data_IF_574426793635
#
_entry.id   IF_574426793635
#
_cell.length_a   1.000
_cell.length_b   1.000
_cell.length_c   1.000
_cell.angle_alpha   90.00
_cell.angle_beta   90.00
_cell.angle_gamma   90.00
#
_symmetry.space_group_name_H-M   'P 1'
#
loop_
_entity.id
_entity.type
_entity.pdbx_description
1 polymer ?
#
# COMPACT_ATOMS: atom_id res chain seq x y z
N UNK A 1 -14.14 -61.28 -23.80
CA UNK A 1 -13.81 -60.11 -23.86
C UNK A 1 -13.80 -59.46 -23.28
N UNK A 2 -14.82 -59.76 -21.92
CA UNK A 2 -15.25 -58.40 -20.67
C UNK A 2 -14.59 -58.44 -19.97
N UNK A 3 -13.31 -59.15 -19.17
CA UNK A 3 -12.22 -58.94 -18.58
C UNK A 3 -12.01 -57.66 -18.55
N UNK A 4 -10.84 -57.39 -19.76
CA UNK A 4 -9.67 -56.62 -20.56
C UNK A 4 -10.57 -55.52 -20.63
N UNK A 5 -12.17 -55.33 -20.86
CA UNK A 5 -12.71 -53.67 -20.66
C UNK A 5 -12.82 -53.42 -19.38
N UNK A 6 -13.36 -54.38 -18.18
CA UNK A 6 -13.43 -53.99 -16.66
C UNK A 6 -11.81 -53.64 -15.90
N UNK A 7 -11.14 -54.35 -16.31
CA UNK A 7 -9.56 -53.88 -16.09
C UNK A 7 -9.05 -52.73 -16.98
N UNK A 8 -9.79 -52.48 -18.10
CA UNK A 8 -8.78 -51.17 -18.82
C UNK A 8 -9.77 -50.12 -17.83
N UNK A 9 -11.44 -49.91 -17.63
CA UNK A 9 -12.29 -49.17 -17.29
C UNK A 9 -11.42 -48.75 -15.43
N UNK A 10 -10.82 -50.12 -14.75
CA UNK A 10 -10.60 -49.52 -13.48
C UNK A 10 -9.15 -48.80 -12.95
N UNK A 11 -8.51 -48.94 -14.47
CA UNK A 11 -7.00 -48.33 -14.96
C UNK A 11 -7.21 -46.77 -15.02
N UNK A 12 -8.27 -46.55 -15.98
CA UNK A 12 -8.77 -45.59 -15.76
C UNK A 12 -9.43 -44.45 -14.65
N UNK A 13 -9.75 -45.21 -14.07
CA UNK A 13 -10.74 -44.52 -12.88
C UNK A 13 -9.67 -44.18 -11.87
N UNK A 14 -8.65 -45.41 -11.72
CA UNK A 14 -7.00 -44.99 -11.00
C UNK A 14 -6.74 -44.19 -11.22
N UNK A 15 -6.33 -43.77 -12.58
CA UNK A 15 -5.14 -42.72 -13.23
C UNK A 15 -6.47 -41.53 -13.07
N UNK A 16 -7.63 -41.49 -13.10
CA UNK A 16 -8.43 -39.99 -12.88
C UNK A 16 -8.53 -39.97 -11.52
N UNK A 17 -8.12 -40.73 -10.52
CA UNK A 17 -8.18 -40.26 -8.83
C UNK A 17 -6.39 -39.83 -9.00
N UNK A 18 -5.71 -40.36 -9.59
CA UNK A 18 -4.40 -39.59 -9.29
C UNK A 18 -4.16 -38.08 -9.41
N UNK A 19 -4.83 -37.76 -11.05
CA UNK A 19 -4.79 -36.76 -11.79
C UNK A 19 -5.19 -35.29 -11.02
N UNK A 20 -6.47 -35.93 -10.25
CA UNK A 20 -7.50 -35.13 -9.34
C UNK A 20 -6.58 -34.70 -7.78
N UNK A 21 -6.03 -35.93 -7.31
CA UNK A 21 -5.35 -36.11 -6.29
C UNK A 21 -3.58 -34.85 -6.32
N UNK A 22 -2.99 -34.90 -7.39
CA UNK A 22 -2.06 -34.18 -8.43
C UNK A 22 -2.57 -32.77 -8.39
N UNK A 23 -3.73 -32.26 -8.61
CA UNK A 23 -4.15 -30.89 -8.68
C UNK A 23 -4.44 -30.64 -7.36
N UNK A 24 -5.28 -31.11 -6.51
CA UNK A 24 -5.28 -30.42 -4.92
C UNK A 24 -4.03 -30.22 -4.22
N UNK A 25 -3.26 -31.60 -4.21
CA UNK A 25 -1.88 -31.17 -3.72
C UNK A 25 -1.31 -30.09 -4.01
N UNK A 26 -1.23 -29.73 -5.73
CA UNK A 26 -0.56 -28.41 -6.27
C UNK A 26 -1.04 -27.51 -5.77
N UNK A 27 -2.86 -27.10 -5.61
CA UNK A 27 -3.45 -26.03 -4.96
C UNK A 27 -3.36 -25.84 -3.67
N UNK A 28 -3.09 -27.28 -2.62
CA UNK A 28 -2.52 -26.71 -1.52
C UNK A 28 -1.67 -26.44 -1.26
N UNK A 29 -0.54 -26.45 -2.20
CA UNK A 29 1.22 -26.23 -2.21
C UNK A 29 0.86 -24.06 -2.31
N UNK A 30 0.21 -24.23 -3.52
CA UNK A 30 0.41 -22.85 -3.86
C UNK A 30 -0.61 -21.85 -2.98
N UNK A 31 -1.65 -22.26 -2.03
CA UNK A 31 -2.36 -21.66 -1.06
C UNK A 31 -1.29 -21.56 0.08
N UNK A 32 -0.77 -22.35 0.73
CA UNK A 32 0.32 -22.63 1.94
C UNK A 32 1.13 -21.23 1.31
N UNK A 33 1.62 -21.38 0.37
CA UNK A 33 2.92 -20.61 -0.13
C UNK A 33 2.22 -18.86 0.00
N UNK A 34 0.99 -18.81 -0.37
CA UNK A 34 0.26 -17.74 -0.38
C UNK A 34 0.10 -16.82 0.80
N UNK A 35 -0.15 -17.75 1.43
CA UNK A 35 -0.51 -17.56 3.34
C UNK A 35 1.13 -17.09 3.40
N UNK A 36 1.80 -17.92 3.58
CA UNK A 36 3.20 -17.95 3.79
C UNK A 36 3.84 -15.91 3.55
N UNK A 37 3.55 -16.08 2.13
CA UNK A 37 4.69 -14.63 1.92
C UNK A 37 3.58 -13.71 2.14
N UNK A 38 2.06 -14.04 2.37
CA UNK A 38 1.20 -12.57 3.39
C UNK A 38 1.29 -12.87 4.24
N UNK A 39 1.99 -13.57 4.94
CA UNK A 39 2.20 -13.31 6.89
C UNK A 39 3.62 -12.90 6.47
N UNK A 40 4.78 -13.08 5.61
CA UNK A 40 5.69 -12.20 5.93
C UNK A 40 5.86 -10.94 5.42
N UNK A 41 5.24 -10.69 4.30
CA UNK A 41 4.75 -9.51 3.73
C UNK A 41 3.82 -8.53 4.70
N UNK A 42 2.99 -8.85 5.45
CA UNK A 42 2.20 -8.13 6.68
C UNK A 42 3.15 -8.18 7.80
N UNK A 43 4.30 -8.76 8.32
CA UNK A 43 5.28 -8.51 9.57
C UNK A 43 6.28 -7.10 8.58
N UNK A 44 6.37 -7.68 7.74
CA UNK A 44 7.37 -6.44 6.46
C UNK A 44 6.67 -5.28 6.93
N UNK A 45 5.94 -4.72 6.44
CA UNK A 45 4.83 -3.70 6.07
C UNK A 45 4.57 -2.89 7.48
N UNK A 46 4.70 -3.75 8.89
CA UNK A 46 4.36 -3.13 10.07
C UNK A 46 5.19 -2.73 10.29
N UNK A 47 6.66 -3.56 9.98
CA UNK A 47 8.01 -2.89 10.56
C UNK A 47 8.16 -1.37 9.52
N UNK A 48 8.22 -1.56 8.33
CA UNK A 48 8.36 0.02 7.76
C UNK A 48 7.09 1.08 7.85
N UNK A 49 5.85 0.65 8.38
CA UNK A 49 4.80 1.56 9.24
C UNK A 49 5.47 2.08 10.23
N UNK A 50 6.30 1.43 11.38
CA UNK A 50 6.93 1.79 12.72
C UNK A 50 7.90 2.29 12.19
N UNK A 51 8.60 2.06 11.47
CA UNK A 51 10.37 3.08 10.97
C UNK A 51 10.22 4.47 10.46
N UNK A 52 9.03 4.11 9.20
CA UNK A 52 8.68 5.31 8.46
C UNK A 52 8.12 6.64 9.42
N UNK A 53 8.03 6.13 10.82
CA UNK A 53 6.80 7.22 11.63
C UNK A 53 5.34 7.32 10.77
N UNK A 54 4.86 6.72 10.33
CA UNK A 54 3.58 6.56 9.58
C UNK A 54 2.62 6.47 10.86
N UNK A 55 2.70 6.08 12.22
CA UNK A 55 1.94 6.21 13.00
C UNK A 55 1.84 7.90 13.12
N UNK A 56 0.00 7.92 13.73
CA UNK A 56 -0.42 9.03 13.99
C UNK A 56 0.47 10.00 15.14
N UNK A 57 0.94 11.33 15.12
CA UNK A 57 1.26 11.47 15.80
C UNK A 57 0.39 12.31 17.08
N UNK A 58 1.11 12.46 17.83
CA UNK A 58 0.91 12.78 19.44
C UNK A 58 0.27 14.49 19.39
N UNK A 59 -1.27 14.73 19.84
CA UNK A 59 -1.87 16.23 19.87
C UNK A 59 -0.89 17.31 20.27
N UNK A 60 0.04 16.56 21.22
CA UNK A 60 1.02 17.90 21.43
C UNK A 60 2.21 18.59 20.37
N UNK A 61 2.57 17.01 19.64
CA UNK A 61 3.37 17.41 18.41
C UNK A 61 2.15 18.45 17.50
N UNK A 62 1.30 17.69 17.38
CA UNK A 62 0.66 18.72 15.91
C UNK A 62 0.36 19.91 17.05
N UNK A 63 0.65 20.15 17.90
CA UNK A 63 0.00 21.65 18.57
C UNK A 63 1.53 22.27 18.15
N UNK A 64 2.68 21.99 18.74
CA UNK A 64 3.90 21.99 18.30
C UNK A 64 4.38 22.58 16.22
N UNK A 65 3.93 21.75 15.98
CA UNK A 65 4.01 21.91 14.50
C UNK A 65 2.75 23.29 14.00
N UNK A 66 1.97 23.27 14.44
CA UNK A 66 0.99 24.04 13.94
C UNK A 66 1.42 25.51 14.37
N UNK A 67 1.91 25.93 15.54
CA UNK A 67 2.88 27.15 16.19
C UNK A 67 4.02 27.38 15.77
N UNK A 68 4.73 26.34 15.13
CA UNK A 68 5.62 26.77 14.02
C UNK A 68 5.60 26.95 12.69
N UNK A 69 4.33 26.73 12.26
CA UNK A 69 4.16 26.95 11.01
C UNK A 69 3.40 28.44 10.82
N UNK A 70 2.58 29.03 11.63
CA UNK A 70 2.31 30.25 12.27
C UNK A 70 3.16 31.16 12.44
N UNK A 71 4.08 30.50 13.17
CA UNK A 71 5.20 31.73 13.96
C UNK A 71 6.51 31.69 12.16
N UNK A 72 6.47 30.98 11.46
CA UNK A 72 7.21 30.66 10.31
C UNK A 72 6.30 31.63 9.04
N UNK A 73 5.36 31.92 9.02
CA UNK A 73 4.07 32.51 8.17
C UNK A 73 4.08 33.92 8.70
N UNK A 74 4.54 34.11 10.26
CA UNK A 74 4.34 35.52 10.38
C UNK A 74 5.98 36.12 10.43
N UNK A 75 6.85 35.64 10.52
CA UNK A 75 8.39 35.39 10.10
C UNK A 75 8.84 36.08 8.52
N UNK A 76 8.08 35.19 7.85
CA UNK A 76 8.40 35.34 6.40
C UNK A 76 7.79 36.72 5.75
N UNK A 77 5.96 37.13 6.13
CA UNK A 77 5.59 38.30 5.63
C UNK A 77 6.41 39.30 6.14
N UNK A 78 6.89 39.74 6.85
CA UNK A 78 8.03 40.24 7.68
C UNK A 78 9.02 41.00 6.79
N UNK A 79 9.75 39.41 6.16
CA UNK A 79 10.58 39.77 5.33
C UNK A 79 10.69 39.15 3.84
N UNK A 80 9.90 39.93 3.24
CA UNK A 80 9.59 39.65 1.57
C UNK A 80 10.78 39.33 1.03
N UNK A 81 11.97 39.77 1.01
CA UNK A 81 13.53 39.95 0.19
C UNK A 81 13.88 38.86 0.07
N UNK A 82 13.91 38.06 1.79
CA UNK A 82 14.27 36.84 1.96
C UNK A 82 13.67 35.60 1.61
N UNK A 83 12.63 35.79 1.21
CA UNK A 83 11.74 34.85 0.32
C UNK A 83 12.14 34.03 -1.17
N UNK A 84 12.43 35.60 -1.75
CA UNK A 84 12.56 36.24 -2.99
C UNK A 84 13.91 35.32 -3.40
N UNK A 85 14.97 35.57 -2.35
CA UNK A 85 16.26 35.08 -2.71
C UNK A 85 16.47 33.44 -2.39
N UNK A 86 15.81 32.84 -1.28
CA UNK A 86 15.12 31.53 -1.07
C UNK A 86 14.75 31.04 -2.51
N UNK A 87 13.84 31.15 -2.85
CA UNK A 87 13.38 31.28 -4.27
C UNK A 87 14.24 30.71 -5.38
N UNK A 88 14.93 31.91 -5.06
CA UNK A 88 15.89 31.77 -6.44
C UNK A 88 17.17 30.84 -5.85
N UNK A 89 17.20 31.09 -4.97
CA UNK A 89 18.31 29.54 -4.80
C UNK A 89 18.65 28.19 -4.71
N UNK A 90 16.61 27.81 -4.57
CA UNK A 90 16.63 26.34 -5.07
C UNK A 90 16.90 25.52 -5.90
N UNK A 91 17.73 24.75 -5.42
CA UNK A 91 18.27 23.53 -6.92
C UNK A 91 17.05 22.82 -6.70
N UNK A 92 17.59 22.18 -7.89
CA UNK A 92 16.68 20.97 -9.09
C UNK A 92 16.11 20.12 -8.02
N UNK A 93 17.02 19.52 -6.92
CA UNK A 93 17.46 18.29 -6.46
C UNK A 93 16.20 18.47 -4.88
N UNK A 94 16.27 20.35 -4.70
CA UNK A 94 15.03 20.24 -4.07
C UNK A 94 13.53 20.71 -4.34
N UNK A 95 13.91 20.97 -5.61
CA UNK A 95 12.27 21.18 -6.62
C UNK A 95 11.49 19.91 -6.52
N UNK A 96 12.24 18.54 -6.68
CA UNK A 96 12.20 17.38 -6.40
C UNK A 96 11.51 16.54 -5.17
N UNK A 97 12.44 17.50 -4.03
CA UNK A 97 11.90 16.28 -3.11
C UNK A 97 10.66 17.29 -1.90
N UNK A 98 10.60 18.76 -2.53
CA UNK A 98 9.57 19.47 -2.36
C UNK A 98 7.59 18.99 -2.88
N UNK A 99 8.59 18.92 -4.30
CA UNK A 99 7.10 18.18 -5.51
C UNK A 99 6.72 16.64 -4.61
N UNK A 100 7.84 15.52 -4.97
CA UNK A 100 7.41 14.84 -4.08
C UNK A 100 6.47 14.46 -2.71
N UNK A 101 6.67 15.42 -1.73
CA UNK A 101 5.85 15.56 -0.79
C UNK A 101 4.61 16.43 -0.78
N UNK A 102 4.27 17.74 -1.71
CA UNK A 102 3.30 17.78 -2.56
C UNK A 102 2.08 16.22 -3.17
N UNK A 103 2.95 15.49 -3.61
CA UNK A 103 2.29 14.50 -4.32
C UNK A 103 1.68 13.35 -3.37
N UNK A 104 2.39 13.22 -2.46
CA UNK A 104 2.01 12.62 -1.23
C UNK A 104 0.85 13.03 -0.60
N UNK A 105 1.41 14.52 0.22
CA UNK A 105 0.08 15.22 0.57
C UNK A 105 -1.25 15.32 -0.19
N UNK A 106 -1.51 15.02 -1.45
CA UNK A 106 -2.69 15.22 -2.50
C UNK A 106 -3.30 13.22 -2.80
N UNK A 107 -1.74 12.49 -2.25
CA UNK A 107 -2.05 11.14 -1.98
C UNK A 107 -2.93 10.81 -0.93
N UNK A 108 -2.44 11.25 0.18
CA UNK A 108 -3.10 11.30 1.11
C UNK A 108 -4.58 11.86 1.89
N UNK A 109 -4.74 13.28 1.17
CA UNK A 109 -5.94 13.36 0.90
C UNK A 109 -6.99 13.00 0.47
N UNK A 110 -6.69 12.23 -0.97
CA UNK A 110 -7.19 11.54 -1.87
C UNK A 110 -7.65 10.27 -0.91
N UNK A 111 -6.77 9.84 -0.12
CA UNK A 111 -7.35 8.18 0.45
C UNK A 111 -8.25 8.84 1.72
N UNK A 112 -8.34 10.12 2.15
CA UNK A 112 -9.31 10.54 3.30
C UNK A 112 -10.23 10.34 2.53
N UNK A 113 -10.72 10.76 1.58
CA UNK A 113 -11.88 11.14 1.00
C UNK A 113 -12.06 9.68 0.90
N UNK A 114 -11.80 8.65 0.21
CA UNK A 114 -12.04 7.19 -0.23
C UNK A 114 -12.78 6.44 1.39
N UNK A 115 -11.64 6.90 2.21
CA UNK A 115 -12.28 6.82 3.60
C UNK A 115 -13.47 7.09 4.24
N UNK A 116 -13.81 8.63 4.31
CA UNK A 116 -14.82 9.25 4.21
C UNK A 116 -15.87 8.95 4.07
N UNK A 117 -15.54 8.76 2.54
CA UNK A 117 -16.84 8.06 2.05
C UNK A 117 -17.45 6.34 1.62
N UNK A 118 -16.15 5.87 2.32
CA UNK A 118 -16.61 4.63 2.37
C UNK A 118 -16.58 3.53 0.79
N UNK A 119 -15.97 4.34 -0.63
CA UNK A 119 -16.19 3.81 -1.46
C UNK A 119 -14.70 4.40 -2.56
N UNK A 120 -13.98 2.74 -2.93
CA UNK A 120 -12.87 3.02 -3.83
C UNK A 120 -12.98 3.92 -5.24
N UNK A 121 -14.00 4.09 -5.78
CA UNK A 121 -14.75 4.73 -7.14
C UNK A 121 -15.88 5.51 -7.19
N UNK A 122 -16.09 6.45 -7.38
CA UNK A 122 -16.95 7.32 -7.99
C UNK A 122 -18.13 7.48 -6.56
N UNK A 123 -19.25 8.32 -7.10
CA UNK A 123 -20.90 8.16 -6.36
C UNK A 123 -21.28 6.83 -7.76
N UNK A 124 -22.26 6.25 -6.84
CA UNK A 124 -22.93 5.47 -7.60
C UNK A 124 -24.08 6.29 -8.54
N UNK A 125 -23.70 6.53 -10.11
CA UNK A 125 -24.56 7.14 -10.84
C UNK A 125 -25.64 6.51 -10.57
N UNK A 126 -27.04 6.92 -10.53
CA UNK A 126 -27.79 6.47 -10.90
C UNK A 126 -28.47 6.75 -12.23
#
# INVERSE_FOLDING_TARGET
MLGKIQATGSKLFARGGVITGRIMNTSNVWLTKSIYYGKVGAELSKEIYRKEGLTPPNVDEFKSVYAKLLGLGKEYSKKPTELLNMAKSLKKNDLLKYGSYGVQILGFFSLGEVIGRRKLVGYKHY
#
